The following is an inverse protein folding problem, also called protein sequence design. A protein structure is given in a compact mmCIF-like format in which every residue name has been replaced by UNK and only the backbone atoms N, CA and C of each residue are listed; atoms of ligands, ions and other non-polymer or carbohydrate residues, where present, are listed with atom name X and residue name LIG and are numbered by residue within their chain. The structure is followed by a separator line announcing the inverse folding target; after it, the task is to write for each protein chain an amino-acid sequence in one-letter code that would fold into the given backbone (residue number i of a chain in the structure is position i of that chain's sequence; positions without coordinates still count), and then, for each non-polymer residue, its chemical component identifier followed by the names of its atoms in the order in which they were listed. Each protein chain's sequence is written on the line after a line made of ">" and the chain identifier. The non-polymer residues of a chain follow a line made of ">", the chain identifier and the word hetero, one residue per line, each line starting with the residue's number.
data_IF_148240149828
#
_entry.id   IF_148240149828
#
_cell.length_a   1.000
_cell.length_b   1.000
_cell.length_c   1.000
_cell.angle_alpha   90.00
_cell.angle_beta   90.00
_cell.angle_gamma   90.00
#
_symmetry.space_group_name_H-M   'P 1'
#
loop_
_entity.id
_entity.type
_entity.pdbx_description
1 polymer ?
#
# COMPACT_ATOMS: atom_id res chain seq x y z
N UNK A 1 5.05 -2.66 18.76
CA UNK A 1 4.17 -1.97 18.14
C UNK A 1 4.46 -0.42 17.65
N UNK A 2 4.28 0.18 16.19
CA UNK A 2 4.39 1.44 16.14
C UNK A 2 3.43 1.58 15.76
N UNK A 3 2.63 2.91 15.77
CA UNK A 3 1.19 3.68 15.00
C UNK A 3 1.39 4.80 14.34
N UNK A 4 1.05 4.93 13.49
CA UNK A 4 1.52 6.00 12.65
C UNK A 4 0.39 6.85 12.35
N UNK A 5 0.55 8.06 12.58
CA UNK A 5 -0.93 8.94 12.78
C UNK A 5 -0.38 9.95 11.28
N UNK A 6 -1.48 10.59 10.88
CA UNK A 6 -1.04 11.57 9.95
C UNK A 6 -2.58 12.73 9.27
N UNK A 7 -2.02 13.21 8.41
CA UNK A 7 -3.52 14.00 8.24
C UNK A 7 -3.72 13.71 6.84
N UNK A 8 -5.29 13.44 6.79
CA UNK A 8 -5.81 13.42 5.68
C UNK A 8 -5.65 14.20 4.13
N UNK A 9 -5.08 13.63 3.18
CA UNK A 9 -5.03 14.34 1.87
C UNK A 9 -5.95 15.50 1.61
N UNK A 10 -6.31 15.97 1.09
CA UNK A 10 -7.36 16.74 0.08
C UNK A 10 -8.42 15.99 -0.65
N UNK A 11 -9.54 15.64 -0.35
CA UNK A 11 -10.54 14.95 -1.49
C UNK A 11 -10.53 14.07 -0.71
N UNK A 12 -9.84 13.58 0.62
CA UNK A 12 -10.29 11.88 1.33
C UNK A 12 -11.68 12.18 1.91
N UNK A 13 -12.46 10.83 1.82
CA UNK A 13 -13.89 10.57 2.56
C UNK A 13 -12.61 10.19 4.21
N UNK A 14 -13.79 10.25 4.67
CA UNK A 14 -13.60 9.42 6.25
C UNK A 14 -13.70 7.87 5.80
N UNK A 15 -12.76 7.25 6.71
CA UNK A 15 -12.38 5.97 6.25
C UNK A 15 -12.06 5.55 7.94
N UNK A 16 -12.79 3.91 8.22
CA UNK A 16 -12.54 3.44 9.44
C UNK A 16 -11.66 3.33 9.98
N UNK A 17 -10.75 2.35 9.02
CA UNK A 17 -8.86 2.61 9.70
C UNK A 17 -8.22 2.74 9.05
N UNK A 18 -7.13 3.14 8.57
CA UNK A 18 -6.14 3.00 7.44
C UNK A 18 -4.78 2.43 8.69
N UNK A 19 -4.36 0.86 8.67
CA UNK A 19 -3.56 0.42 9.07
C UNK A 19 -2.58 -0.24 8.07
N UNK A 20 -1.20 -0.22 8.80
CA UNK A 20 -0.03 -0.84 8.28
C UNK A 20 0.09 -1.60 9.16
N UNK A 21 1.01 -2.65 8.32
CA UNK A 21 1.41 -4.32 9.00
C UNK A 21 2.73 -4.80 8.42
N UNK A 22 3.43 -5.01 8.60
CA UNK A 22 4.86 -6.09 8.25
C UNK A 22 3.79 -7.25 8.56
N UNK A 23 4.12 -8.06 7.08
CA UNK A 23 3.98 -9.79 7.11
C UNK A 23 4.84 -10.38 6.38
N UNK A 24 5.21 -11.63 6.11
CA UNK A 24 5.91 -12.51 6.07
C UNK A 24 5.76 -12.23 4.25
N UNK A 25 4.62 -12.77 3.92
CA UNK A 25 4.70 -13.25 2.40
C UNK A 25 3.22 -12.09 1.91
N UNK A 26 3.44 -10.98 1.82
CA UNK A 26 2.21 -9.65 1.10
C UNK A 26 1.22 -10.46 0.14
N UNK A 27 1.82 -11.66 -0.80
CA UNK A 27 0.79 -12.01 -1.87
C UNK A 27 0.27 -13.31 -1.05
N UNK A 28 0.80 -14.17 -0.05
CA UNK A 28 -0.60 -14.87 0.72
C UNK A 28 -1.46 -14.19 1.36
N UNK A 29 -0.54 -13.41 2.46
CA UNK A 29 -2.43 -12.30 3.03
C UNK A 29 -2.82 -11.82 2.33
N UNK A 30 -2.44 -11.16 1.12
CA UNK A 30 -3.79 -10.55 0.54
C UNK A 30 -4.63 -11.69 -0.03
N UNK A 31 -4.08 -12.61 -0.44
CA UNK A 31 -5.15 -14.14 -0.88
C UNK A 31 -6.26 -14.53 -0.07
N UNK A 32 -5.06 -14.72 1.10
CA UNK A 32 -6.17 -15.20 1.96
C UNK A 32 -7.37 -13.95 2.58
N UNK A 33 -7.12 -12.35 2.51
CA UNK A 33 -7.78 -11.35 2.94
C UNK A 33 -9.15 -11.41 1.69
N UNK A 34 -8.35 -11.91 0.53
CA UNK A 34 -9.61 -11.85 -0.76
C UNK A 34 -10.20 -12.89 -0.71
N UNK A 35 -9.55 -13.98 -0.23
CA UNK A 35 -10.93 -15.19 0.22
C UNK A 35 -12.01 -15.02 1.54
N UNK A 36 -11.76 -14.16 2.33
CA UNK A 36 -12.51 -13.59 3.01
C UNK A 36 -13.25 -12.40 2.74
N UNK A 37 -13.63 -11.84 1.37
CA UNK A 37 -14.39 -10.99 1.11
C UNK A 37 -13.55 -9.37 1.01
N UNK A 38 -12.25 -9.73 1.15
CA UNK A 38 -11.56 -8.14 0.87
C UNK A 38 -11.27 -7.64 -0.02
N UNK A 39 -11.40 -6.20 -0.62
CA UNK A 39 -11.40 -6.07 -2.36
C UNK A 39 -9.73 -5.46 -2.49
N UNK A 40 -8.98 -5.73 -3.46
CA UNK A 40 -7.67 -5.52 -3.71
C UNK A 40 -7.68 -4.06 -4.07
N UNK A 41 -6.75 -3.08 -3.46
CA UNK A 41 -6.53 -1.60 -3.56
C UNK A 41 -5.53 -1.80 -4.44
N UNK A 42 -4.65 -2.32 -4.20
CA UNK A 42 -2.97 -1.96 -4.88
C UNK A 42 -2.84 -3.65 -4.78
N UNK A 43 -2.25 -3.89 -6.04
CA UNK A 43 -1.70 -5.01 -6.26
C UNK A 43 -0.13 -4.97 -5.60
N UNK A 44 0.24 -6.38 -5.46
CA UNK A 44 1.70 -6.76 -4.89
C UNK A 44 2.42 -6.13 -5.77
N UNK A 45 3.62 -4.79 -5.38
CA UNK A 45 4.62 -4.24 -5.50
C UNK A 45 5.62 -3.96 -5.05
N UNK A 46 6.82 -4.58 -5.51
CA UNK A 46 8.04 -4.19 -5.13
C UNK A 46 8.61 -2.66 -5.56
N UNK A 47 9.12 -1.94 -4.05
CA UNK A 47 9.57 -0.86 -4.12
C UNK A 47 10.80 -1.01 -3.84
N UNK A 48 11.19 -0.17 -4.61
CA UNK A 48 13.06 0.35 -4.47
C UNK A 48 13.67 0.26 -3.30
N UNK A 49 13.13 0.48 -2.11
CA UNK A 49 13.62 0.58 -0.93
C UNK A 49 13.45 -1.08 -0.33
N UNK A 50 13.56 -1.66 -0.94
CA UNK A 50 13.75 -3.39 -0.47
C UNK A 50 12.27 -3.98 0.16
N UNK A 51 11.04 -3.38 -0.08
CA UNK A 51 10.00 -3.84 -0.08
C UNK A 51 9.03 -4.27 -0.30
N UNK A 52 8.27 -5.00 -0.53
CA UNK A 52 7.09 -5.76 -1.38
C UNK A 52 5.67 -5.06 -0.27
N UNK A 53 4.94 -4.50 -1.01
CA UNK A 53 3.37 -3.76 -0.65
C UNK A 53 2.63 -4.10 -1.39
N UNK A 54 1.21 -4.50 -0.35
CA UNK A 54 -0.11 -4.59 -1.36
C UNK A 54 -1.23 -3.62 -0.52
N UNK A 55 -2.09 -3.62 -1.21
CA UNK A 55 -3.47 -2.51 0.05
C UNK A 55 -4.58 -3.43 -0.85
N UNK A 56 -5.64 -3.84 0.77
CA UNK A 56 -6.77 -4.29 0.44
C UNK A 56 -8.03 -3.23 1.67
N UNK A 57 -9.20 -3.86 0.98
CA UNK A 57 -10.49 -3.51 1.54
C UNK A 57 -10.95 -4.69 2.56
N UNK A 58 -10.89 -4.34 3.55
CA UNK A 58 -11.74 -5.38 4.34
C UNK A 58 -13.27 -5.05 4.34
N UNK A 59 -14.47 -6.25 4.49
CA UNK A 59 -15.84 -6.09 4.83
C UNK A 59 -16.15 -5.08 5.28
N UNK A 60 -15.15 -4.78 6.29
CA UNK A 60 -15.56 -3.64 7.74
C UNK A 60 -15.79 -2.76 6.88
N UNK A 61 -14.71 -2.48 5.63
CA UNK A 61 -14.43 -1.11 5.91
C UNK A 61 -12.41 -0.42 5.97
N UNK A 62 -12.23 -0.98 6.76
CA UNK A 62 -10.37 -0.82 7.00
C UNK A 62 -10.17 -1.05 5.69
N UNK A 63 -8.73 -0.13 5.64
CA UNK A 63 -7.88 -0.43 4.62
C UNK A 63 -6.78 -0.32 4.99
N UNK A 64 -5.74 -1.69 4.70
CA UNK A 64 -5.04 -2.43 5.00
C UNK A 64 -3.83 -2.36 4.06
N UNK A 65 -3.00 -1.39 4.70
CA UNK A 65 -1.32 -1.65 3.48
C UNK A 65 -0.32 -2.73 4.69
N UNK A 66 -0.25 -3.54 3.54
CA UNK A 66 0.47 -4.76 4.21
C UNK A 66 1.71 -4.93 3.51
N UNK A 67 3.08 -4.76 4.53
CA UNK A 67 4.47 -4.72 3.83
C UNK A 67 5.09 -6.00 4.43
N UNK A 68 5.83 -6.41 3.02
CA UNK A 68 6.94 -7.56 3.07
C UNK A 68 8.34 -7.17 3.33
N UNK A 69 9.21 -7.04 3.97
CA UNK A 69 10.68 -6.87 3.99
C UNK A 69 10.91 -7.58 3.24
N UNK A 70 11.85 -7.45 1.86
CA UNK A 70 12.50 -8.11 0.99
C UNK A 70 13.91 -8.42 1.01
N UNK A 71 14.37 -6.79 1.19
CA UNK A 71 16.14 -6.70 1.43
C UNK A 71 16.27 -5.50 2.13
N UNK A 72 17.55 -5.23 2.54
CA UNK A 72 17.99 -3.85 3.04
C UNK A 72 18.66 -3.68 1.58
N UNK A 73 18.24 -2.23 1.68
CA UNK A 73 19.17 -1.28 0.26
C UNK A 73 19.69 -0.08 0.78
N UNK A 74 20.95 0.30 0.51
CA UNK A 74 21.39 0.93 1.08
C UNK A 74 21.36 2.18 0.28
N UNK A 75 21.85 3.62 0.87
CA UNK A 75 21.26 4.68 0.67
C UNK A 75 21.68 4.87 -1.12
N UNK A 76 22.91 4.99 -1.20
CA UNK A 76 23.79 4.50 -2.70
C UNK A 76 23.04 3.74 -3.78
N UNK A 77 22.21 2.64 -3.31
CA UNK A 77 21.67 1.91 -4.36
C UNK A 77 20.41 2.26 -4.34
N UNK A 78 19.60 2.92 -3.47
CA UNK A 78 18.54 3.41 -3.42
C UNK A 78 18.49 4.29 -4.54
N UNK A 79 19.39 5.52 -4.14
CA UNK A 79 19.90 6.45 -5.70
C UNK A 79 19.60 6.09 -6.64
N UNK A 80 20.59 5.11 -6.65
CA UNK A 80 20.81 4.36 -8.43
C UNK A 80 19.42 3.92 -8.78
N UNK A 81 18.27 2.91 -8.50
CA UNK A 81 16.93 2.33 -8.13
C UNK A 81 16.13 3.69 -8.87
N UNK A 82 16.32 4.54 -8.27
CA UNK A 82 15.19 5.55 -8.15
C UNK A 82 15.44 6.66 -9.83
N UNK A 83 16.62 6.38 -10.63
CA UNK A 83 16.83 6.59 -11.94
C UNK A 83 16.87 5.45 -12.72
N UNK A 84 15.90 4.18 -12.46
CA UNK A 84 15.67 3.49 -13.36
C UNK A 84 13.95 3.86 -13.44
N UNK A 85 13.16 3.69 -14.73
CA UNK A 85 11.96 4.01 -15.14
C UNK A 85 10.94 3.45 -14.25
N UNK A 86 11.45 1.86 -14.23
CA UNK A 86 10.52 0.68 -13.59
C UNK A 86 10.59 1.19 -12.32
N UNK A 87 11.56 1.65 -11.11
CA UNK A 87 11.11 2.03 -10.22
C UNK A 87 10.13 3.12 -9.34
N UNK A 88 10.21 4.10 -10.44
CA UNK A 88 9.54 5.53 -10.52
C UNK A 88 8.00 4.79 -10.93
N UNK A 89 7.40 3.84 -11.87
CA UNK A 89 6.48 3.42 -12.56
C UNK A 89 5.46 2.84 -11.05
N UNK A 90 6.83 1.74 -10.65
CA UNK A 90 6.07 1.46 -9.03
C UNK A 90 5.33 1.91 -8.06
N UNK A 91 6.57 3.57 -7.82
CA UNK A 91 5.78 4.43 -6.54
C UNK A 91 4.77 5.15 -7.21
N UNK A 92 4.62 5.28 -8.35
CA UNK A 92 3.21 6.38 -8.87
C UNK A 92 2.09 5.15 -9.28
N UNK A 93 2.23 3.99 -9.14
CA UNK A 93 1.44 3.46 -8.84
C UNK A 93 0.62 3.28 -7.55
N UNK A 94 1.62 2.54 -6.49
CA UNK A 94 1.48 2.65 -5.11
C UNK A 94 0.98 3.89 -4.74
N UNK A 95 1.38 5.29 -5.12
CA UNK A 95 0.87 6.37 -4.43
C UNK A 95 -0.68 6.83 -4.94
N UNK A 96 -0.86 6.24 -6.47
CA UNK A 96 -1.92 6.63 -7.46
C UNK A 96 -3.46 6.07 -7.39
N UNK A 97 -2.58 4.38 -6.41
CA UNK A 97 -3.77 3.38 -5.97
C UNK A 97 -4.82 3.99 -4.43
N UNK A 98 -3.51 4.43 -3.82
CA UNK A 98 -4.09 5.39 -2.95
C UNK A 98 -4.89 6.28 -2.92
N UNK A 99 -4.48 7.38 -3.47
CA UNK A 99 -4.92 8.40 -3.59
C UNK A 99 -6.54 8.11 -4.89
N UNK A 100 -6.69 7.55 -5.16
CA UNK A 100 -8.18 6.95 -6.20
C UNK A 100 -8.95 6.35 -5.01
N UNK A 101 -8.54 5.33 -4.47
CA UNK A 101 -9.52 4.57 -3.40
C UNK A 101 -9.77 5.71 -2.04
N UNK A 102 -9.23 6.71 -1.54
CA UNK A 102 -9.54 7.52 -0.56
C UNK A 102 -10.04 8.63 -1.46
N UNK A 103 -10.44 8.88 -2.18
CA UNK A 103 -11.44 9.63 -3.37
C UNK A 103 -12.52 8.80 -3.78
N UNK A 104 -12.38 7.30 -3.40
CA UNK A 104 -13.82 6.89 -4.20
C UNK A 104 -15.27 7.22 -3.33
N UNK A 105 -14.57 7.45 -1.92
CA UNK A 105 -15.58 7.66 -0.89
C UNK A 105 -16.37 9.19 -1.52
N UNK A 106 -15.59 9.94 -1.50
CA UNK A 106 -16.06 11.70 -2.29
C UNK A 106 -17.02 11.01 -3.23
N UNK A 107 -16.26 10.51 -4.34
CA UNK A 107 -17.24 10.25 -5.38
C UNK A 107 -18.12 9.01 -5.47
N UNK A 108 -18.30 8.21 -4.83
CA UNK A 108 -19.12 7.42 -5.04
C UNK A 108 -20.07 7.52 -3.56
N UNK A 109 -19.76 8.06 -3.03
CA UNK A 109 -20.69 8.07 -1.62
C UNK A 109 -22.18 8.08 -2.30
#
# INVERSE_FOLDING_TARGET
>A
MAVLMFDSGPGWAPTPAHMRVYVDDVQRTLRAATERGARVVTEPTELAFGDMVARFRDPQGHLWWVHQHVEDVDPAELGRRFQQEAAVKAMLYVGGTLEQEMGRGVAGA
#
